data_IF_576098877232
#
_entry.id   IF_576098877232
#
_cell.length_a   1.000
_cell.length_b   1.000
_cell.length_c   1.000
_cell.angle_alpha   90.00
_cell.angle_beta   90.00
_cell.angle_gamma   90.00
#
_symmetry.space_group_name_H-M   'P 1'
#
loop_
_entity.id
_entity.type
_entity.pdbx_description
1 polymer ?
#
# COMPACT_ATOMS: atom_id res chain seq x y z
N UNK A 1 18.75 -8.19 5.71
CA UNK A 1 18.73 -8.31 7.19
C UNK A 1 19.66 -8.60 8.28
N UNK A 2 20.09 -9.99 7.79
CA UNK A 2 21.09 -10.66 8.52
C UNK A 2 22.38 -9.79 9.03
N UNK A 3 22.80 -9.15 8.03
CA UNK A 3 24.06 -7.99 7.93
C UNK A 3 23.83 -7.23 9.60
N UNK A 4 22.44 -6.41 9.39
CA UNK A 4 22.22 -5.61 9.77
C UNK A 4 22.06 -5.95 11.52
N UNK A 5 21.58 -7.37 11.63
CA UNK A 5 21.36 -8.22 13.33
C UNK A 5 23.05 -8.39 13.74
N UNK A 6 23.81 -8.79 12.59
CA UNK A 6 25.11 -9.03 13.32
C UNK A 6 25.97 -7.68 13.20
N UNK A 7 25.63 -7.00 12.42
CA UNK A 7 26.58 -5.68 12.96
C UNK A 7 25.87 -5.25 14.58
N UNK A 8 24.81 -4.83 15.08
CA UNK A 8 24.14 -4.23 15.93
C UNK A 8 24.39 -5.25 17.17
N UNK A 9 24.22 -6.25 16.63
CA UNK A 9 23.61 -7.86 17.46
C UNK A 9 22.48 -7.52 18.19
N UNK A 10 21.54 -6.60 17.80
CA UNK A 10 20.12 -6.48 18.14
C UNK A 10 19.30 -6.68 17.05
N UNK A 11 17.88 -7.36 17.47
CA UNK A 11 17.09 -7.43 17.53
C UNK A 11 16.05 -6.07 17.28
N UNK A 12 15.46 -6.14 16.13
CA UNK A 12 14.16 -4.93 15.97
C UNK A 12 13.29 -5.14 16.77
N UNK A 13 13.11 -3.89 17.97
CA UNK A 13 12.19 -4.31 18.83
C UNK A 13 10.34 -4.10 17.99
N UNK A 14 10.51 -3.42 16.60
CA UNK A 14 9.22 -3.55 15.71
C UNK A 14 9.56 -3.52 14.57
N UNK A 15 8.02 -4.29 13.65
CA UNK A 15 8.52 -5.22 12.20
C UNK A 15 8.61 -3.19 11.78
N UNK A 16 9.18 -3.26 10.41
CA UNK A 16 9.45 -2.37 9.75
C UNK A 16 8.15 -2.76 8.22
N UNK A 17 7.34 -2.35 7.86
CA UNK A 17 6.69 -2.47 6.36
C UNK A 17 6.42 -1.71 5.56
N UNK A 18 6.68 -2.09 4.62
CA UNK A 18 7.13 -1.57 3.39
C UNK A 18 5.25 -1.70 2.65
N UNK A 19 4.82 -0.27 2.41
CA UNK A 19 3.26 -0.31 1.87
C UNK A 19 3.47 0.67 0.30
N UNK A 20 3.34 -0.67 -0.53
CA UNK A 20 3.17 -0.63 -2.15
C UNK A 20 1.61 -0.73 -2.59
N UNK A 21 1.59 -0.22 -3.65
CA UNK A 21 -0.03 -0.41 -4.53
C UNK A 21 0.20 -1.69 -4.49
N UNK A 22 -0.85 -2.34 -4.80
CA UNK A 22 -1.29 -3.56 -5.23
C UNK A 22 -1.45 -3.87 -6.55
N UNK A 23 0.12 -4.11 -7.34
CA UNK A 23 0.31 -4.31 -8.42
C UNK A 23 1.39 -5.25 -8.94
N UNK A 24 1.27 -6.45 -8.39
CA UNK A 24 1.84 -7.95 -8.48
C UNK A 24 1.88 -8.32 -9.88
N UNK A 25 0.33 -8.30 -10.58
CA UNK A 25 0.14 -8.78 -11.49
C UNK A 25 1.18 -8.53 -12.79
N UNK A 26 1.67 -7.34 -12.23
CA UNK A 26 2.70 -6.88 -13.56
C UNK A 26 4.46 -7.06 -13.37
N UNK A 27 4.95 -7.64 -14.28
CA UNK A 27 5.98 -7.96 -13.56
C UNK A 27 7.23 -7.06 -13.67
N UNK A 28 6.62 -5.59 -14.49
CA UNK A 28 8.03 -4.23 -14.71
C UNK A 28 7.33 -3.37 -13.30
N UNK A 29 6.67 -3.76 -12.43
CA UNK A 29 6.32 -2.92 -11.18
C UNK A 29 6.95 -3.05 -10.07
N UNK A 30 7.27 -2.23 -9.09
CA UNK A 30 7.96 -1.77 -7.90
C UNK A 30 8.15 -3.83 -7.33
N UNK A 31 6.74 -3.83 -6.99
CA UNK A 31 6.39 -4.98 -5.97
C UNK A 31 6.82 -6.15 -6.48
N UNK A 32 7.07 -6.63 -8.05
CA UNK A 32 7.07 -7.87 -8.75
C UNK A 32 8.70 -7.62 -9.19
N UNK A 33 9.50 -6.56 -8.77
CA UNK A 33 11.12 -6.32 -8.74
C UNK A 33 11.59 -6.51 -7.42
N UNK A 34 10.61 -5.85 -6.52
CA UNK A 34 11.26 -6.53 -5.43
C UNK A 34 11.22 -8.04 -4.85
N UNK A 35 10.45 -8.74 -5.46
CA UNK A 35 10.20 -10.14 -5.03
C UNK A 35 11.06 -10.96 -5.92
N UNK A 36 11.22 -10.54 -7.20
CA UNK A 36 12.19 -11.29 -8.41
C UNK A 36 13.76 -10.65 -7.27
N UNK A 37 13.96 -9.31 -6.85
CA UNK A 37 15.13 -9.55 -6.19
C UNK A 37 15.82 -10.26 -4.97
N UNK A 38 14.55 -10.40 -4.43
CA UNK A 38 14.67 -11.11 -3.16
C UNK A 38 14.86 -12.37 -2.99
N UNK A 39 13.89 -13.30 -3.81
CA UNK A 39 14.20 -14.29 -3.84
C UNK A 39 13.65 -14.97 -2.56
N UNK A 40 11.96 -15.01 -1.87
CA UNK A 40 11.83 -15.42 -1.10
C UNK A 40 11.76 -16.97 -1.10
N UNK A 41 12.24 -17.78 -0.22
CA UNK A 41 11.81 -18.94 -0.31
C UNK A 41 10.25 -19.64 -0.12
N UNK A 42 9.63 -19.18 -0.33
CA UNK A 42 8.35 -19.69 -0.11
C UNK A 42 7.44 -19.01 -1.80
N UNK A 43 6.33 -19.39 -2.38
CA UNK A 43 5.27 -18.68 -3.54
C UNK A 43 4.76 -17.55 -3.01
N UNK A 44 5.75 -16.52 -3.21
CA UNK A 44 5.62 -15.29 -2.24
C UNK A 44 4.96 -14.62 -3.62
N UNK A 45 4.60 -14.77 -4.68
CA UNK A 45 3.58 -14.14 -5.52
C UNK A 45 2.30 -14.81 -4.99
N UNK A 46 2.05 -16.33 -4.75
CA UNK A 46 0.61 -16.94 -4.13
C UNK A 46 0.04 -16.02 -2.84
N UNK A 47 1.26 -15.77 -2.02
CA UNK A 47 0.75 -15.59 -0.48
C UNK A 47 0.47 -14.27 -1.38
N UNK A 48 1.16 -13.38 -1.93
CA UNK A 48 0.92 -11.71 -1.91
C UNK A 48 -0.64 -11.67 -2.63
N UNK A 49 -0.93 -12.27 -3.08
CA UNK A 49 -2.57 -12.37 -4.21
C UNK A 49 -3.52 -12.73 -3.02
N UNK A 50 -3.21 -13.65 -2.40
CA UNK A 50 -4.06 -14.68 -1.11
C UNK A 50 -4.10 -13.35 -0.10
N UNK A 51 -2.87 -12.85 0.47
CA UNK A 51 -3.44 -12.39 1.97
C UNK A 51 -2.40 -10.99 1.54
N UNK A 52 -2.45 -10.35 0.63
CA UNK A 52 -1.73 -9.00 0.28
C UNK A 52 -0.72 -8.44 1.29
N UNK A 53 -0.17 -9.46 1.81
CA UNK A 53 1.08 -9.21 2.35
C UNK A 53 2.40 -10.22 2.63
N UNK A 54 3.59 -10.07 2.81
CA UNK A 54 4.42 -11.05 2.95
C UNK A 54 5.67 -10.32 3.58
N UNK A 55 6.40 -11.28 5.04
CA UNK A 55 7.29 -11.11 5.75
C UNK A 55 8.08 -11.66 4.87
N UNK A 56 9.28 -10.63 4.33
CA UNK A 56 10.64 -10.65 3.55
C UNK A 56 11.65 -11.16 3.97
N UNK A 57 12.29 -11.04 4.88
CA UNK A 57 13.34 -11.33 6.01
C UNK A 57 13.09 -10.83 7.69
N UNK A 58 13.01 -11.42 8.53
CA UNK A 58 13.34 -11.05 10.08
C UNK A 58 12.05 -10.26 10.42
N UNK A 59 12.58 -8.92 10.46
CA UNK A 59 12.05 -7.74 11.01
C UNK A 59 11.05 -7.20 9.88
N UNK A 60 11.65 -7.13 8.37
CA UNK A 60 11.08 -6.69 6.91
C UNK A 60 9.74 -7.45 6.35
N UNK A 61 9.11 -6.59 6.44
CA UNK A 61 7.92 -6.78 5.60
C UNK A 61 7.46 -5.83 4.74
N UNK A 62 6.63 -6.35 3.06
CA UNK A 62 5.63 -5.90 2.69
C UNK A 62 4.29 -6.39 2.69
N UNK A 63 3.97 -5.38 2.41
CA UNK A 63 1.88 -4.86 2.56
C UNK A 63 1.84 -3.90 1.31
N UNK A 64 0.56 -4.88 0.66
CA UNK A 64 0.10 -4.15 -0.47
C UNK A 64 -1.50 -3.99 0.01
N UNK A 65 -1.82 -2.56 -0.99
CA UNK A 65 -3.56 -2.20 -0.44
C UNK A 65 -4.01 -3.60 -1.54
N UNK A 66 -5.19 -3.76 -0.57
CA UNK A 66 -6.25 -4.53 -1.48
C UNK A 66 -6.74 -4.07 -2.47
N UNK A 67 -7.03 -5.50 -3.49
CA UNK A 67 -7.77 -5.03 -4.68
C UNK A 67 -9.27 -4.89 -4.73
N UNK A 68 -9.72 -4.25 -5.55
CA UNK A 68 -10.71 -3.87 -5.20
C UNK A 68 -11.96 -3.46 -6.63
N UNK A 69 -12.89 -3.60 -6.87
CA UNK A 69 -13.87 -3.23 -8.44
C UNK A 69 -12.73 -4.35 -9.33
N UNK A 70 -13.06 -5.62 -8.76
CA UNK A 70 -12.46 -6.54 -9.80
C UNK A 70 -10.94 -6.19 -10.32
N UNK A 71 -10.61 -5.35 -9.78
CA UNK A 71 -9.35 -4.58 -10.52
C UNK A 71 -8.00 -5.78 -10.15
N UNK A 72 -7.06 -5.86 -11.53
CA UNK A 72 -6.08 -6.46 -11.47
C UNK A 72 -4.97 -5.50 -10.69
N UNK A 73 -5.05 -4.69 -10.74
CA UNK A 73 -4.03 -3.85 -10.33
C UNK A 73 -5.26 -2.43 -9.40
N UNK A 74 -4.75 -2.32 -8.10
CA UNK A 74 -5.33 -1.35 -7.66
C UNK A 74 -4.02 -0.18 -7.06
N UNK A 75 -3.86 1.03 -7.66
CA UNK A 75 -3.90 1.99 -6.12
C UNK A 75 -4.26 2.35 -5.24
N UNK A 76 -3.35 2.91 -4.21
CA UNK A 76 -4.45 3.32 -3.19
C UNK A 76 -5.57 4.41 -3.28
N UNK A 77 -5.06 4.79 -4.56
CA UNK A 77 -6.46 5.97 -4.52
C UNK A 77 -7.50 5.52 -5.17
N UNK A 78 -7.50 4.19 -5.31
CA UNK A 78 -8.83 3.12 -5.72
C UNK A 78 -9.94 2.36 -5.00
N UNK A 79 -9.34 2.85 -3.94
CA UNK A 79 -9.94 2.01 -2.68
C UNK A 79 -10.74 3.52 -2.14
N UNK A 80 -11.07 4.93 -2.84
CA UNK A 80 -11.67 5.80 -2.48
C UNK A 80 -13.26 5.57 -3.22
N UNK A 81 -14.33 5.76 -2.56
CA UNK A 81 -15.44 5.63 -3.39
C UNK A 81 -15.50 6.40 -4.95
N UNK A 82 -16.94 6.57 -5.47
CA UNK A 82 -16.90 7.37 -6.75
C UNK A 82 -17.14 9.11 -6.46
N UNK A 83 -18.27 9.43 -4.93
CA UNK A 83 -18.39 10.64 -5.05
C UNK A 83 -16.76 11.04 -4.38
N UNK A 84 -16.15 10.69 -3.64
CA UNK A 84 -14.85 11.21 -3.46
C UNK A 84 -13.63 11.32 -4.33
N UNK A 85 -13.41 10.28 -5.22
CA UNK A 85 -13.15 10.80 -6.42
C UNK A 85 -13.32 11.60 -7.52
N UNK A 86 -14.67 11.78 -7.66
CA UNK A 86 -15.28 13.23 -8.71
C UNK A 86 -15.57 14.35 -7.86
N UNK A 87 -15.21 14.66 -6.33
CA UNK A 87 -15.59 15.40 -6.24
C UNK A 87 -14.41 16.78 -6.51
N UNK A 88 -14.96 18.04 -6.61
CA UNK A 88 -14.49 18.71 -7.52
C UNK A 88 -14.49 20.06 -6.33
N UNK A 89 -13.00 20.92 -6.58
CA UNK A 89 -12.40 21.51 -6.09
C UNK A 89 -11.93 22.59 -7.04
N UNK A 90 -13.06 24.16 -6.55
CA UNK A 90 -13.36 25.06 -7.57
C UNK A 90 -13.77 24.86 -9.10
N UNK A 91 -14.90 24.22 -9.23
CA UNK A 91 -14.56 23.66 -10.44
C UNK A 91 -13.69 22.42 -11.18
N UNK A 92 -12.56 22.23 -10.38
CA UNK A 92 -11.79 21.13 -11.16
C UNK A 92 -12.00 19.67 -10.50
N UNK A 93 -11.47 18.85 -11.74
CA UNK A 93 -12.03 17.54 -10.76
C UNK A 93 -10.21 16.69 -10.79
N UNK A 94 -10.24 16.10 -10.04
CA UNK A 94 -9.08 14.80 -9.37
C UNK A 94 -8.67 14.30 -10.66
N UNK A 95 -7.20 14.49 -10.83
CA UNK A 95 -6.51 13.75 -11.77
C UNK A 95 -5.25 12.89 -11.97
N UNK A 96 -4.98 11.79 -11.64
CA UNK A 96 -3.79 11.01 -11.10
C UNK A 96 -2.58 11.68 -12.07
N UNK A 97 -2.47 12.00 -13.17
CA UNK A 97 -1.55 12.20 -14.35
C UNK A 97 -0.71 13.08 -13.46
N UNK A 98 1.06 13.05 -14.06
CA UNK A 98 1.71 13.88 -13.50
C UNK A 98 1.58 15.52 -14.14
N UNK A 99 1.38 15.19 -15.19
CA UNK A 99 0.96 16.40 -16.44
C UNK A 99 -0.47 16.82 -16.70
N UNK A 100 -0.91 17.62 -16.18
CA UNK A 100 -2.40 17.71 -15.61
C UNK A 100 -2.62 19.17 -16.07
N UNK A 101 -3.36 19.79 -16.92
CA UNK A 101 -4.37 21.12 -17.39
C UNK A 101 -5.00 21.73 -16.20
N UNK A 102 -4.08 22.63 -15.20
CA UNK A 102 -4.01 22.82 -14.45
C UNK A 102 -5.52 23.83 -14.22
N UNK A 103 -5.86 24.00 -15.45
CA UNK A 103 -7.37 24.86 -15.25
C UNK A 103 -8.55 23.88 -15.22
N UNK A 104 -8.45 22.57 -15.62
CA UNK A 104 -9.40 21.61 -15.30
C UNK A 104 -9.61 20.44 -14.21
N UNK A 105 -7.83 20.60 -14.13
CA UNK A 105 -7.66 19.67 -12.51
C UNK A 105 -6.87 19.56 -11.83
N UNK A 106 -7.01 18.77 -10.65
CA UNK A 106 -6.08 19.27 -9.18
C UNK A 106 -5.43 17.85 -9.00
N UNK A 107 -4.26 17.63 -8.81
CA UNK A 107 -3.20 16.65 -8.87
C UNK A 107 -3.32 16.04 -7.20
N UNK A 108 -2.23 15.09 -6.97
CA UNK A 108 -2.79 14.24 -5.62
C UNK A 108 -2.63 15.31 -4.49
N UNK A 109 -1.58 16.49 -4.17
CA UNK A 109 -1.37 17.22 -3.11
C UNK A 109 -2.62 17.76 -2.80
N UNK A 110 -3.52 18.18 -3.76
CA UNK A 110 -5.09 18.66 -3.37
C UNK A 110 -6.14 17.86 -2.65
N UNK A 111 -5.63 16.78 -3.27
CA UNK A 111 -6.92 15.67 -3.18
C UNK A 111 -6.54 15.04 -1.73
N UNK A 112 -5.16 14.94 -1.26
CA UNK A 112 -4.87 14.35 0.01
C UNK A 112 -5.20 15.49 0.78
N UNK A 113 -5.20 16.89 0.76
CA UNK A 113 -5.91 18.04 1.82
C UNK A 113 -7.13 17.88 1.86
N UNK A 114 -8.04 17.99 0.75
CA UNK A 114 -9.27 17.64 0.74
C UNK A 114 -9.46 16.26 1.56
N UNK A 115 -8.63 14.94 1.49
CA UNK A 115 -8.99 13.90 1.97
C UNK A 115 -9.07 14.06 3.51
N UNK A 116 -7.77 15.53 3.78
CA UNK A 116 -7.82 14.94 5.62
C UNK A 116 -8.71 16.10 6.00
N UNK A 117 -9.00 16.92 5.48
CA UNK A 117 -10.17 17.99 5.60
C UNK A 117 -11.47 17.48 5.98
N UNK A 118 -11.92 16.21 4.97
CA UNK A 118 -13.41 15.97 5.08
C UNK A 118 -13.83 14.49 5.45
N UNK A 119 -12.43 13.77 5.94
CA UNK A 119 -12.29 12.44 6.49
C UNK A 119 -13.49 11.93 7.28
N UNK A 120 -14.01 12.55 8.00
CA UNK A 120 -15.70 12.04 8.67
C UNK A 120 -16.42 11.80 7.98
N UNK A 121 -16.50 12.26 6.63
CA UNK A 121 -17.16 12.16 5.61
C UNK A 121 -17.39 11.51 4.22
N UNK A 122 -16.19 10.95 4.67
CA UNK A 122 -15.58 10.33 3.84
C UNK A 122 -15.57 8.39 3.64
N UNK A 123 -16.20 7.42 3.30
CA UNK A 123 -16.52 5.94 3.27
C UNK A 123 -15.03 5.61 3.18
N UNK A 124 -14.75 5.05 4.66
CA UNK A 124 -12.73 4.31 4.49
C UNK A 124 -12.84 3.18 4.35
N UNK A 125 -14.01 2.36 4.20
CA UNK A 125 -14.10 0.55 4.40
C UNK A 125 -13.70 -0.02 3.21
N UNK A 126 -13.35 0.35 2.12
CA UNK A 126 -12.18 -0.52 1.81
C UNK A 126 -10.58 -0.39 1.96
N UNK A 127 -10.35 0.54 2.87
CA UNK A 127 -8.83 0.12 3.28
C UNK A 127 -8.82 -0.47 4.78
N UNK A 128 -10.01 -0.89 5.09
CA UNK A 128 -10.12 -2.14 6.06
C UNK A 128 -9.12 -3.05 6.17
N UNK A 129 -9.18 -3.78 5.02
CA UNK A 129 -8.43 -5.04 4.97
C UNK A 129 -6.93 -4.77 5.21
N UNK A 130 -6.27 -3.52 4.34
CA UNK A 130 -4.81 -3.15 4.76
C UNK A 130 -4.89 -2.94 6.20
N UNK A 131 -5.72 -2.27 6.57
CA UNK A 131 -5.36 -1.70 7.93
C UNK A 131 -5.33 -3.12 9.24
N UNK A 132 -6.60 -3.82 9.18
CA UNK A 132 -6.56 -5.08 9.63
C UNK A 132 -4.93 -6.25 9.22
N UNK A 133 -4.39 -6.14 8.41
CA UNK A 133 -3.32 -6.79 7.65
C UNK A 133 -2.03 -6.11 8.39
N UNK A 134 -1.88 -4.73 8.53
CA UNK A 134 -0.71 -4.13 9.45
C UNK A 134 -1.12 -4.41 10.87
N UNK A 135 -2.10 -4.30 11.85
CA UNK A 135 -2.24 -4.74 12.90
C UNK A 135 -2.11 -6.32 12.90
N UNK A 136 -2.17 -7.45 11.76
CA UNK A 136 -1.84 -8.35 12.23
C UNK A 136 -0.22 -8.98 12.10
N UNK A 137 0.48 -8.14 11.52
CA UNK A 137 1.55 -8.03 11.37
C UNK A 137 2.40 -7.72 12.36
N UNK A 138 1.86 -6.74 12.74
CA UNK A 138 2.28 -6.14 14.33
C UNK A 138 2.58 -7.12 15.30
N UNK A 139 1.08 -7.86 15.20
CA UNK A 139 0.94 -8.73 16.52
C UNK A 139 1.54 -10.35 16.60
N UNK A 140 1.26 -10.59 15.36
CA UNK A 140 2.22 -11.54 14.69
C UNK A 140 4.14 -11.67 15.00
N UNK A 141 4.39 -10.30 14.50
CA UNK A 141 5.91 -9.98 14.88
C UNK A 141 6.32 -9.50 15.96
N UNK A 142 5.42 -9.11 17.27
CA UNK A 142 5.36 -9.48 18.58
C UNK A 142 5.60 -10.66 19.11
N UNK A 143 4.49 -11.64 18.57
CA UNK A 143 4.37 -12.86 19.11
C UNK A 143 5.68 -13.97 18.86
N UNK A 144 6.22 -13.83 17.42
CA UNK A 144 7.38 -14.34 17.12
C UNK A 144 8.53 -14.21 17.73
N UNK A 145 9.06 -13.10 18.51
CA UNK A 145 9.92 -13.01 19.33
C UNK A 145 10.04 -13.75 20.24
#
# INVERSE_FOLDING_TARGET
>A
LKTFKILTKQIASNPTILIFDNEISNSDKPVSKIIKEIKPKEDSRVILTEKSYLNLEGSLYLLMNPLVKNKKECEIEDLFDEATLNHKINGKKFSREKNIDLNKYYGKERFSNFIYNEYREIDFSNFKPMLENLDFIIENYKNEK
#
